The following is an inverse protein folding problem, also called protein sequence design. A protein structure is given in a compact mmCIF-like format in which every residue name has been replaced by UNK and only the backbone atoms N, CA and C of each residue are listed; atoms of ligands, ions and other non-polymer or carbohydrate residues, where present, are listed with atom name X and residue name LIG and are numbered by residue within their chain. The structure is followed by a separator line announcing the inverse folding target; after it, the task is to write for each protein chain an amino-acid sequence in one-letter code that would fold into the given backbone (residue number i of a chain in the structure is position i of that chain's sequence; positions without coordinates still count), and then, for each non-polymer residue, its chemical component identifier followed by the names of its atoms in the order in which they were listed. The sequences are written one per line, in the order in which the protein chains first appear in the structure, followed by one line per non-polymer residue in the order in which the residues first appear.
data_IF_372852587374
#
_entry.id   IF_372852587374
#
_cell.length_a   1.000
_cell.length_b   1.000
_cell.length_c   1.000
_cell.angle_alpha   90.00
_cell.angle_beta   90.00
_cell.angle_gamma   90.00
#
_symmetry.space_group_name_H-M   'P 1'
#
loop_
_entity.id
_entity.type
_entity.pdbx_description
1 polymer ?
#
# COMPACT_ATOMS: atom_id res chain seq x y z
N UNK A 1 13.22 1.83 11.52
CA UNK A 1 13.38 1.73 9.89
C UNK A 1 12.12 1.55 10.03
N UNK A 2 11.34 2.47 9.19
CA UNK A 2 10.43 3.51 9.08
C UNK A 2 9.38 2.33 7.60
N UNK A 3 9.41 1.50 7.74
CA UNK A 3 8.19 0.51 6.54
C UNK A 3 7.46 1.48 6.21
N UNK A 4 6.69 2.16 6.92
CA UNK A 4 5.29 3.07 6.49
C UNK A 4 6.19 4.21 6.06
N UNK A 5 7.15 5.08 5.71
CA UNK A 5 7.81 6.03 4.85
C UNK A 5 8.18 5.27 3.73
N UNK A 6 8.89 4.25 3.40
CA UNK A 6 9.03 3.56 2.44
C UNK A 6 7.99 2.88 1.45
N UNK A 7 6.77 2.68 2.17
CA UNK A 7 5.48 2.18 1.16
C UNK A 7 4.91 3.56 1.15
N UNK A 8 4.98 4.91 1.56
CA UNK A 8 4.13 6.28 1.66
C UNK A 8 5.19 6.88 -0.14
N UNK A 9 6.26 6.66 -0.04
CA UNK A 9 7.19 6.85 -1.10
C UNK A 9 6.78 6.00 -1.99
N UNK A 10 7.02 4.83 -1.87
CA UNK A 10 6.45 3.56 -3.32
C UNK A 10 5.16 4.18 -3.92
N UNK A 11 4.17 3.94 -2.61
CA UNK A 11 2.51 4.17 -3.40
C UNK A 11 2.20 5.34 -3.81
N UNK A 12 3.19 6.52 -3.30
CA UNK A 12 3.06 8.21 -4.09
C UNK A 12 4.00 7.60 -6.03
N UNK A 13 4.70 7.08 -6.01
CA UNK A 13 5.83 6.81 -7.51
C UNK A 13 4.42 6.14 -8.32
N UNK A 14 3.79 5.26 -7.66
CA UNK A 14 2.91 4.49 -8.23
C UNK A 14 1.63 4.84 -8.64
N UNK A 15 1.16 5.93 -7.76
CA UNK A 15 0.17 6.68 -8.03
C UNK A 15 0.26 7.95 -8.77
N UNK A 16 1.53 8.48 -8.74
CA UNK A 16 1.86 9.91 -9.30
C UNK A 16 1.34 10.77 -8.28
N UNK A 17 0.99 10.76 -7.21
CA UNK A 17 0.51 11.59 -6.42
C UNK A 17 0.11 11.22 -4.75
N UNK A 18 0.72 12.08 -4.11
CA UNK A 18 0.81 12.39 -2.69
C UNK A 18 -0.37 11.44 -1.82
N UNK A 19 -1.47 12.81 -2.46
CA UNK A 19 -2.99 12.04 -1.70
C UNK A 19 -3.62 11.10 -2.20
N UNK A 20 -3.52 10.27 -3.26
CA UNK A 20 -4.29 9.35 -3.75
C UNK A 20 -3.50 7.98 -2.95
N UNK A 21 -1.98 7.93 -2.88
CA UNK A 21 -1.17 7.12 -2.56
C UNK A 21 -1.69 6.95 -0.69
N UNK A 22 -1.65 8.24 0.06
CA UNK A 22 -1.76 8.75 1.33
C UNK A 22 -3.37 7.84 1.62
N UNK A 23 -4.45 8.32 0.57
CA UNK A 23 -5.87 7.91 0.70
C UNK A 23 -6.25 6.23 0.47
N UNK A 24 -4.99 5.63 -0.48
CA UNK A 24 -5.37 4.57 -0.73
C UNK A 24 -4.11 3.37 0.80
N UNK A 25 -3.70 3.88 0.83
CA UNK A 25 -2.65 3.48 2.33
C UNK A 25 -3.58 3.69 3.63
N UNK A 26 -4.47 4.41 3.42
CA UNK A 26 -5.99 4.51 5.03
C UNK A 26 -6.94 4.06 4.69
N UNK A 27 -7.13 3.42 3.30
CA UNK A 27 -8.12 3.04 3.37
C UNK A 27 -8.33 1.35 3.60
N UNK A 28 -9.43 0.93 4.05
CA UNK A 28 -9.14 -0.54 4.50
C UNK A 28 -9.97 -1.69 3.03
N UNK A 29 -8.89 -2.40 2.73
CA UNK A 29 -9.27 -3.07 1.49
C UNK A 29 -9.02 -4.69 2.15
N UNK A 30 -9.95 -5.20 1.02
CA UNK A 30 -10.08 -6.79 1.53
C UNK A 30 -8.91 -7.69 1.17
N UNK A 31 -8.60 -7.02 -0.13
CA UNK A 31 -7.20 -7.31 0.24
C UNK A 31 -6.30 -7.56 1.05
N UNK A 32 -6.26 -7.05 2.48
CA UNK A 32 -5.97 -7.35 3.78
C UNK A 32 -6.82 -7.46 5.06
N UNK A 33 -7.93 -8.10 4.51
CA UNK A 33 -9.15 -8.44 5.06
C UNK A 33 -9.33 -7.20 6.19
N UNK A 34 -10.15 -6.64 5.45
CA UNK A 34 -11.05 -5.32 6.02
C UNK A 34 -9.64 -4.60 7.11
N UNK A 35 -8.49 -5.06 7.41
CA UNK A 35 -7.72 -3.85 7.70
C UNK A 35 -6.85 -2.39 6.57
N UNK A 36 -6.50 -1.65 7.20
CA UNK A 36 -6.06 -0.76 5.93
C UNK A 36 -4.46 -0.90 5.94
N UNK A 37 -3.66 -0.73 4.87
CA UNK A 37 -2.47 -1.44 4.24
C UNK A 37 -1.36 -0.98 5.65
N UNK A 38 -1.86 0.28 5.76
CA UNK A 38 -1.09 1.27 6.95
C UNK A 38 -1.09 0.13 8.45
N UNK A 39 -2.15 -0.91 8.82
CA UNK A 39 -2.58 -1.63 9.65
C UNK A 39 -1.28 -3.10 9.55
N UNK A 40 -1.56 -3.50 7.93
CA UNK A 40 -1.10 -4.40 7.74
C UNK A 40 0.89 -4.83 7.64
N UNK A 41 0.97 -3.22 7.24
CA UNK A 41 2.66 -3.01 7.41
C UNK A 41 3.25 -3.20 8.68
N UNK A 42 2.63 -2.87 9.63
CA UNK A 42 2.54 -3.09 11.16
C UNK A 42 2.49 -4.74 11.63
N UNK A 43 1.90 -5.50 10.86
CA UNK A 43 1.96 -6.85 11.13
C UNK A 43 3.31 -7.38 10.35
N UNK A 44 3.75 -8.32 10.68
CA UNK A 44 4.77 -9.47 10.30
C UNK A 44 4.35 -9.67 9.07
N UNK A 45 5.33 -9.43 7.88
CA UNK A 45 4.99 -9.76 7.00
C UNK A 45 4.34 -8.90 6.16
N UNK A 46 3.25 -7.95 6.54
CA UNK A 46 2.23 -7.29 5.83
C UNK A 46 3.30 -6.42 4.73
N UNK A 47 4.05 -6.11 4.98
CA UNK A 47 5.14 -4.79 4.68
C UNK A 47 5.22 -5.22 2.42
N UNK A 48 5.42 -6.97 2.52
CA UNK A 48 6.00 -7.36 1.60
C UNK A 48 4.05 -7.37 1.16
N UNK A 49 3.25 -7.67 1.41
CA UNK A 49 1.78 -7.83 1.22
C UNK A 49 1.22 -6.35 0.60
N UNK A 50 1.54 -5.61 1.12
CA UNK A 50 1.14 -3.97 0.83
C UNK A 50 2.60 -3.75 -0.49
N UNK A 51 3.59 -3.69 -0.47
CA UNK A 51 4.37 -4.03 -1.73
C UNK A 51 4.05 -4.58 -2.78
N UNK A 52 3.72 -5.69 -2.78
CA UNK A 52 2.79 -6.80 -3.91
C UNK A 52 1.70 -6.28 -4.38
N UNK A 53 0.76 -5.52 -3.63
CA UNK A 53 -0.38 -4.96 -4.13
C UNK A 53 -0.18 -3.63 -5.11
N UNK A 54 0.79 -3.15 -4.48
CA UNK A 54 1.53 -1.45 -5.18
C UNK A 54 1.94 -1.98 -6.94
N UNK A 55 2.83 -3.08 -6.50
CA UNK A 55 3.32 -3.64 -7.75
C UNK A 55 2.40 -4.16 -8.94
N UNK A 56 1.33 -4.62 -8.11
CA UNK A 56 0.00 -4.75 -9.36
C UNK A 56 -0.53 -4.06 -9.65
N UNK A 57 -0.64 -3.14 -8.85
CA UNK A 57 -1.15 -1.42 -9.12
C UNK A 57 -0.77 -0.74 -10.34
N UNK A 58 0.46 -0.77 -10.18
CA UNK A 58 1.62 0.10 -10.75
C UNK A 58 1.58 -1.21 -12.20
N UNK A 59 1.41 -2.07 -12.41
CA UNK A 59 1.40 -2.89 -13.42
C UNK A 59 0.30 -3.01 -13.84
N UNK A 60 -0.86 -2.04 -13.68
CA UNK A 60 -2.19 -1.71 -14.39
C UNK A 60 -2.97 -3.11 -14.24
N UNK A 61 -3.08 -4.34 -12.90
CA UNK A 61 -3.63 -5.01 -13.34
C UNK A 61 -4.79 -4.43 -12.15
N UNK A 62 -6.00 -4.27 -13.16
CA UNK A 62 -7.29 -4.03 -12.51
C UNK A 62 -8.08 -5.20 -12.66
N UNK A 63 -8.20 -5.39 -11.22
CA UNK A 63 -9.21 -6.54 -11.47
C UNK A 63 -10.70 -6.20 -10.88
#
# INVERSE_FOLDING_TARGET
MDYVESIQNQAERVFGNKNKANAWLNQPKVAFGDNTPLQAIQKRGGYELVKAELEKISQGYVC
#
